data_IF_777900246955
#
_entry.id   IF_777900246955
#
_cell.length_a   1.000
_cell.length_b   1.000
_cell.length_c   1.000
_cell.angle_alpha   90.00
_cell.angle_beta   90.00
_cell.angle_gamma   90.00
#
_symmetry.space_group_name_H-M   'P 1'
#
loop_
_entity.id
_entity.type
_entity.pdbx_description
1 polymer ?
#
# COMPACT_ATOMS: atom_id res chain seq x y z
N UNK A 1 -4.66 -22.14 -12.71
CA UNK A 1 -3.52 -21.75 -11.65
C UNK A 1 -3.12 -21.02 -11.53
N UNK A 2 -2.84 -19.15 -12.43
CA UNK A 2 -2.83 -17.80 -12.09
C UNK A 2 -3.78 -17.59 -11.40
N UNK A 3 -5.10 -17.50 -11.59
CA UNK A 3 -6.65 -16.79 -11.19
C UNK A 3 -6.32 -16.96 -9.77
N UNK A 4 -6.05 -18.47 -9.30
CA UNK A 4 -5.55 -18.50 -7.74
C UNK A 4 -4.59 -18.14 -6.88
N UNK A 5 -3.49 -17.96 -7.78
CA UNK A 5 -1.89 -16.95 -7.51
C UNK A 5 -2.38 -15.33 -7.28
N UNK A 6 -3.11 -15.33 -8.04
CA UNK A 6 -3.85 -13.71 -8.34
C UNK A 6 -4.44 -13.29 -7.03
N UNK A 7 -5.73 -14.42 -6.84
CA UNK A 7 -6.75 -14.58 -5.71
C UNK A 7 -5.61 -14.36 -3.96
N UNK A 8 -4.58 -15.08 -4.04
CA UNK A 8 -4.14 -15.35 -3.09
C UNK A 8 -3.03 -14.42 -2.48
N UNK A 9 -2.69 -13.58 -3.78
CA UNK A 9 -1.63 -12.39 -3.46
C UNK A 9 -2.72 -10.93 -3.54
N UNK A 10 -3.93 -11.51 -3.71
CA UNK A 10 -4.74 -10.05 -3.77
C UNK A 10 -5.06 -9.93 -2.06
N UNK A 11 -5.19 -11.48 -1.24
CA UNK A 11 -5.91 -11.22 -0.18
C UNK A 11 -4.47 -11.19 1.08
N UNK A 12 -3.90 -11.37 0.44
CA UNK A 12 -2.32 -10.95 1.25
C UNK A 12 -1.95 -9.74 1.63
N UNK A 13 -2.15 -9.08 0.05
CA UNK A 13 -2.39 -7.33 0.50
C UNK A 13 -3.52 -6.97 0.84
N UNK A 14 -4.98 -7.26 0.55
CA UNK A 14 -5.64 -7.00 1.35
C UNK A 14 -5.65 -6.85 2.99
N UNK A 15 -5.32 -8.19 3.50
CA UNK A 15 -5.10 -8.54 5.12
C UNK A 15 -3.86 -7.33 5.72
N UNK A 16 -2.84 -7.10 4.58
CA UNK A 16 -2.04 -5.75 4.70
C UNK A 16 -2.63 -4.64 5.46
N UNK A 17 -3.29 -4.43 3.86
CA UNK A 17 -3.72 -2.99 4.14
C UNK A 17 -4.93 -2.71 4.97
N UNK A 18 -5.85 -3.56 5.35
CA UNK A 18 -6.85 -3.32 6.61
C UNK A 18 -5.88 -3.43 7.66
N UNK A 19 -4.89 -4.11 7.77
CA UNK A 19 -4.43 -3.44 9.05
C UNK A 19 -3.62 -2.77 9.56
N UNK A 20 -3.15 -2.12 8.20
CA UNK A 20 -2.29 -0.64 8.17
C UNK A 20 -3.49 0.43 8.78
N UNK A 21 -4.54 -0.28 7.84
CA UNK A 21 -5.56 1.63 8.15
C UNK A 21 -6.33 1.33 9.77
N UNK A 22 -6.64 0.48 9.85
CA UNK A 22 -6.77 -0.33 11.49
C UNK A 22 -5.67 0.91 12.44
N UNK A 23 -4.77 0.37 12.28
CA UNK A 23 -3.72 1.22 12.75
C UNK A 23 -3.62 2.91 12.70
N UNK A 24 -4.11 3.19 11.50
CA UNK A 24 -4.30 4.62 11.30
C UNK A 24 -5.34 5.11 12.06
N UNK A 25 -6.55 4.35 12.36
CA UNK A 25 -7.88 4.72 12.84
C UNK A 25 -7.33 4.87 14.41
N UNK A 26 -6.56 4.51 14.98
CA UNK A 26 -5.91 4.54 16.51
C UNK A 26 -5.51 6.33 16.98
N UNK A 27 -5.14 6.75 15.71
CA UNK A 27 -5.38 8.21 15.75
C UNK A 27 -6.53 9.38 16.09
N UNK A 28 -7.37 8.30 15.98
CA UNK A 28 -8.91 8.81 16.47
C UNK A 28 -8.35 9.10 18.03
N UNK A 29 -7.89 8.01 19.01
CA UNK A 29 -7.81 8.54 20.17
C UNK A 29 -6.09 9.01 20.64
N UNK A 30 -5.53 8.36 19.93
CA UNK A 30 -3.93 9.39 20.38
C UNK A 30 -2.77 9.16 19.57
N UNK A 31 -2.12 10.01 19.23
CA UNK A 31 -0.40 9.46 18.26
C UNK A 31 0.09 8.38 18.68
N UNK A 32 0.23 8.32 20.53
CA UNK A 32 0.83 7.67 21.02
C UNK A 32 0.46 5.70 20.90
N UNK A 33 -1.05 5.95 20.99
CA UNK A 33 -2.02 4.41 20.21
C UNK A 33 -1.56 4.08 18.93
N UNK A 34 -1.46 5.61 18.16
CA UNK A 34 -1.11 4.84 16.61
C UNK A 34 -0.20 4.54 16.64
N UNK A 35 1.17 4.83 17.41
CA UNK A 35 2.81 4.67 17.20
C UNK A 35 2.86 3.09 18.15
N UNK A 36 2.27 3.11 19.46
CA UNK A 36 2.25 1.42 19.36
C UNK A 36 1.79 0.44 18.42
N UNK A 37 0.57 0.79 18.17
CA UNK A 37 0.00 -0.09 17.03
C UNK A 37 0.93 -0.25 15.94
N UNK A 38 1.81 0.71 15.16
CA UNK A 38 2.73 0.79 14.02
C UNK A 38 3.86 0.09 14.80
N UNK A 39 4.69 -0.26 15.60
CA UNK A 39 5.60 -0.78 16.37
C UNK A 39 5.56 -2.12 16.28
N UNK A 40 4.12 -2.73 16.40
CA UNK A 40 3.70 -3.94 16.40
C UNK A 40 3.70 -4.27 15.23
N UNK A 41 2.85 -4.04 14.28
CA UNK A 41 2.56 -3.86 12.36
C UNK A 41 4.10 -3.79 12.55
N UNK A 42 4.76 -3.31 12.15
CA UNK A 42 6.30 -3.13 11.51
C UNK A 42 7.11 -4.21 12.25
N UNK A 43 7.30 -4.50 13.13
CA UNK A 43 7.56 -5.93 13.87
C UNK A 43 7.51 -7.00 13.18
N UNK A 44 5.90 -7.31 12.56
CA UNK A 44 5.57 -8.69 11.88
C UNK A 44 6.32 -8.42 10.40
N UNK A 45 5.78 -6.98 9.58
CA UNK A 45 6.04 -6.90 8.45
C UNK A 45 7.37 -6.73 8.13
N UNK A 46 8.28 -5.98 8.83
CA UNK A 46 9.70 -6.16 8.54
C UNK A 46 10.73 -7.01 8.99
N UNK A 47 10.28 -8.42 9.29
CA UNK A 47 10.45 -9.66 9.33
C UNK A 47 10.81 -10.09 8.21
N UNK A 48 11.89 -11.06 7.80
CA UNK A 48 11.96 -11.50 6.35
C UNK A 48 11.13 -12.25 5.79
N UNK A 49 10.53 -13.22 6.59
CA UNK A 49 8.89 -13.84 6.23
C UNK A 49 7.86 -12.81 6.09
N UNK A 50 7.47 -11.75 6.59
CA UNK A 50 6.46 -11.03 6.30
C UNK A 50 7.17 -9.93 5.60
N UNK A 51 8.47 -9.77 5.45
CA UNK A 51 8.93 -8.59 3.69
C UNK A 51 8.38 -9.62 2.43
N UNK A 52 9.20 -10.55 3.06
CA UNK A 52 9.16 -11.63 1.48
C UNK A 52 7.44 -11.69 0.84
N UNK A 53 6.48 -11.93 2.00
CA UNK A 53 5.14 -12.57 2.27
C UNK A 53 4.60 -11.14 1.16
N UNK A 54 4.89 -9.92 1.84
CA UNK A 54 4.18 -8.77 0.81
C UNK A 54 4.76 -8.32 -0.41
N UNK A 55 6.19 -8.07 -0.15
CA UNK A 55 6.97 -7.48 -1.69
C UNK A 55 6.77 -8.58 -2.80
N UNK A 56 6.58 -10.04 -2.13
CA UNK A 56 6.71 -11.21 -3.51
C UNK A 56 5.19 -11.04 -3.46
N UNK A 57 3.98 -10.67 -2.87
CA UNK A 57 2.51 -10.38 -3.23
C UNK A 57 3.00 -9.59 -4.35
N UNK A 58 3.28 -8.43 -3.42
CA UNK A 58 2.88 -7.29 -4.71
C UNK A 58 3.53 -7.44 -5.90
N UNK A 59 4.20 -7.79 -5.88
CA UNK A 59 5.07 -8.25 -7.07
C UNK A 59 4.28 -9.11 -8.25
N UNK A 60 3.93 -10.22 -7.52
CA UNK A 60 3.35 -11.42 -8.20
C UNK A 60 2.02 -10.80 -8.55
N UNK A 61 1.19 -9.94 -7.68
CA UNK A 61 -0.37 -9.75 -7.93
C UNK A 61 -0.38 -8.78 -9.35
N UNK A 62 1.02 -7.28 -9.15
CA UNK A 62 0.99 -6.75 -10.28
C UNK A 62 1.27 -7.02 -11.64
N UNK A 63 2.09 -8.15 -11.58
CA UNK A 63 2.75 -9.01 -12.63
C UNK A 63 1.27 -9.68 -13.41
N UNK A 64 0.92 -10.36 -12.67
CA UNK A 64 -0.27 -11.52 -12.86
C UNK A 64 -1.53 -10.88 -13.21
N UNK A 65 -2.05 -9.44 -12.82
CA UNK A 65 -2.63 -8.01 -13.40
C UNK A 65 -2.36 -7.68 -15.17
N UNK A 66 -1.25 -7.24 -14.63
CA UNK A 66 -0.61 -7.08 -16.45
C UNK A 66 -0.53 -8.01 -17.68
N UNK A 67 -0.07 -9.24 -16.89
CA UNK A 67 -0.11 -10.45 -17.37
C UNK A 67 -1.45 -10.30 -18.29
N UNK A 68 -2.44 -10.95 -17.31
CA UNK A 68 -4.09 -11.07 -17.71
C UNK A 68 -4.52 -10.04 -18.55
N UNK A 69 -4.31 -8.41 -18.55
CA UNK A 69 -4.90 -7.23 -18.86
C UNK A 69 -3.80 -7.84 -20.90
N UNK A 70 -2.63 -7.96 -20.91
CA UNK A 70 -2.09 -7.92 -22.05
C UNK A 70 -2.48 -9.88 -22.64
N UNK A 71 -2.88 -10.46 -22.15
CA UNK A 71 -3.39 -11.97 -22.70
C UNK A 71 -5.07 -11.84 -23.28
N UNK A 72 -5.58 -10.40 -22.95
CA UNK A 72 -6.78 -9.69 -23.57
C UNK A 72 -7.19 -9.92 -25.04
N UNK A 73 -8.13 -10.61 -25.42
CA UNK A 73 -8.09 -10.37 -27.05
C UNK A 73 -8.89 -9.29 -27.55
N UNK A 74 -9.46 -8.47 -26.25
CA UNK A 74 -10.20 -7.40 -26.99
C UNK A 74 -10.75 -6.64 -25.18
N UNK A 75 -10.25 -5.22 -25.50
CA UNK A 75 -10.31 -4.10 -23.94
C UNK A 75 -11.64 -3.98 -24.06
N UNK A 76 -12.66 -4.16 -24.60
CA UNK A 76 -14.10 -4.11 -24.44
C UNK A 76 -14.56 -4.53 -23.02
N UNK A 77 -14.92 -4.16 -21.87
CA UNK A 77 -14.79 -4.47 -20.48
C UNK A 77 -16.15 -3.45 -20.12
N UNK A 78 -16.70 -4.03 -18.99
CA UNK A 78 -17.56 -3.63 -18.27
C UNK A 78 -16.98 -2.16 -17.86
N UNK A 79 -17.89 -1.14 -17.15
CA UNK A 79 -17.07 -0.24 -16.68
C UNK A 79 -16.78 -0.38 -15.37
N UNK A 80 -17.09 -1.32 -14.56
CA UNK A 80 -16.72 -1.97 -13.40
C UNK A 80 -14.89 -2.52 -13.19
N UNK A 81 -15.10 -3.32 -14.60
CA UNK A 81 -13.73 -3.63 -14.60
C UNK A 81 -13.04 -2.83 -15.30
N UNK A 82 -12.91 -1.83 -16.03
CA UNK A 82 -12.42 -0.41 -16.01
C UNK A 82 -11.68 0.12 -14.79
N UNK A 83 -12.89 0.65 -14.05
CA UNK A 83 -12.31 1.02 -12.75
C UNK A 83 -11.81 0.38 -12.04
N UNK A 84 -11.53 -1.14 -11.81
CA UNK A 84 -10.55 -1.55 -10.90
C UNK A 84 -9.35 -1.80 -11.45
N UNK A 85 -9.27 -2.09 -12.77
CA UNK A 85 -7.86 -1.62 -13.30
C UNK A 85 -7.46 -0.79 -13.77
N UNK A 86 -7.93 0.40 -13.76
CA UNK A 86 -6.94 1.51 -13.59
C UNK A 86 -6.69 1.70 -12.09
N UNK A 87 -7.89 1.89 -11.06
CA UNK A 87 -6.92 2.29 -9.80
C UNK A 87 -6.30 1.31 -9.03
N UNK A 88 -6.09 -0.04 -9.67
CA UNK A 88 -5.26 -1.09 -9.54
C UNK A 88 -3.84 -1.18 -9.75
N UNK A 89 -3.72 -0.36 -10.95
CA UNK A 89 -2.39 0.02 -11.80
C UNK A 89 -2.00 1.69 -10.95
N UNK A 90 -2.84 2.41 -10.33
CA UNK A 90 -2.75 3.48 -10.36
C UNK A 90 -1.85 3.45 -8.31
N UNK A 91 -2.31 2.50 -7.61
CA UNK A 91 -2.42 2.28 -6.57
C UNK A 91 -0.47 2.37 -6.45
N UNK A 92 0.26 1.11 -7.05
CA UNK A 92 1.58 1.49 -6.82
C UNK A 92 2.28 2.84 -6.92
N UNK A 93 1.89 4.31 -8.02
CA UNK A 93 2.41 5.16 -8.12
C UNK A 93 2.26 5.90 -7.37
N UNK A 94 0.85 5.98 -6.58
CA UNK A 94 0.72 6.44 -4.96
C UNK A 94 1.62 6.32 -4.40
N UNK A 95 1.84 4.78 -3.72
CA UNK A 95 2.47 3.97 -2.75
C UNK A 95 3.53 4.32 -3.30
N UNK A 96 4.36 4.72 -3.90
CA UNK A 96 5.79 4.60 -4.09
C UNK A 96 6.46 5.92 -3.79
N UNK A 97 5.93 6.63 -3.68
CA UNK A 97 6.07 8.11 -2.53
C UNK A 97 5.60 7.93 -1.23
N UNK A 98 4.83 6.89 -0.81
CA UNK A 98 4.56 6.70 0.32
C UNK A 98 5.46 5.89 0.88
N UNK A 99 6.03 4.59 0.31
CA UNK A 99 6.93 3.84 0.09
C UNK A 99 8.39 4.16 0.71
N UNK A 100 8.71 4.70 -0.40
CA UNK A 100 10.11 5.64 -0.36
C UNK A 100 10.37 6.70 1.01
N UNK A 101 9.19 7.65 1.33
CA UNK A 101 9.59 8.43 2.37
C UNK A 101 9.34 8.07 3.49
N UNK A 102 8.89 6.77 3.47
CA UNK A 102 8.33 6.17 4.87
C UNK A 102 9.78 4.51 4.92
N UNK A 103 9.41 3.94 4.68
CA UNK A 103 10.48 2.92 4.87
C UNK A 103 11.68 2.71 3.78
N UNK A 104 11.92 3.03 3.06
CA UNK A 104 12.83 3.69 2.29
C UNK A 104 14.22 4.38 2.69
N UNK A 105 13.58 5.62 3.19
CA UNK A 105 13.83 6.80 3.51
C UNK A 105 14.62 6.02 5.31
N UNK A 106 14.04 5.51 5.91
CA UNK A 106 14.42 5.03 7.25
C UNK A 106 15.57 3.97 7.16
N UNK A 107 15.72 2.80 5.86
CA UNK A 107 16.52 2.10 5.54
C UNK A 107 17.51 2.57 4.75
N UNK A 108 17.54 3.31 4.15
CA UNK A 108 19.10 3.86 3.34
C UNK A 108 19.54 5.01 4.39
N UNK A 109 18.96 5.77 5.40
CA UNK A 109 19.48 6.91 5.74
C UNK A 109 19.20 6.76 7.47
N UNK A 110 18.52 5.71 7.90
CA UNK A 110 18.28 5.36 9.37
C UNK A 110 18.00 5.97 9.84
N UNK A 111 16.87 7.27 8.86
CA UNK A 111 15.56 8.34 9.51
C UNK A 111 14.99 7.48 10.76
N UNK A 112 14.38 8.57 11.46
CA UNK A 112 12.90 8.35 12.37
C UNK A 112 11.59 8.05 11.05
N UNK A 113 10.69 6.82 11.27
CA UNK A 113 10.03 6.75 10.43
C UNK A 113 8.00 6.21 11.40
N UNK A 114 8.41 7.37 12.45
CA UNK A 114 7.22 6.66 13.52
C UNK A 114 6.50 8.13 13.29
N UNK A 115 5.07 8.09 13.61
CA UNK A 115 4.17 8.91 12.86
C UNK A 115 3.91 10.21 12.73
N UNK A 116 4.86 10.76 14.32
CA UNK A 116 5.33 12.46 13.97
C UNK A 116 5.86 13.00 13.53
N UNK A 117 7.05 12.54 12.74
CA UNK A 117 8.10 12.81 11.70
C UNK A 117 6.87 12.71 10.91
N UNK A 118 6.40 11.88 10.07
CA UNK A 118 5.48 11.69 8.99
C UNK A 118 4.36 12.66 9.08
N UNK A 119 3.93 13.27 9.91
CA UNK A 119 3.10 13.81 10.34
C UNK A 119 3.48 15.51 10.01
N UNK A 120 4.57 15.48 10.71
CA UNK A 120 5.63 17.10 10.03
C UNK A 120 6.06 17.05 8.76
N UNK A 121 6.59 15.82 8.49
CA UNK A 121 7.21 15.83 6.98
C UNK A 121 5.64 16.43 5.87
N UNK A 122 4.83 15.85 5.94
CA UNK A 122 3.74 15.52 4.94
C UNK A 122 2.87 17.13 5.27
N UNK A 123 2.72 17.19 6.68
CA UNK A 123 2.11 18.67 6.54
C UNK A 123 2.80 19.89 6.92
N UNK A 124 3.93 20.14 6.32
CA UNK A 124 5.23 21.25 7.13
C UNK A 124 5.75 21.36 5.88
N UNK A 125 5.95 20.14 5.12
CA UNK A 125 7.31 20.69 4.09
C UNK A 125 6.96 19.62 3.70
N UNK A 126 6.04 18.95 3.17
CA UNK A 126 5.60 18.32 1.38
C UNK A 126 4.10 17.85 1.53
N UNK A 127 2.77 19.40 1.73
CA UNK A 127 1.64 19.35 1.54
C UNK A 127 1.04 18.62 0.36
N UNK A 128 1.92 18.43 -0.60
CA UNK A 128 1.61 17.74 -1.72
C UNK A 128 1.28 15.82 -1.77
N UNK A 129 2.39 15.79 -0.95
CA UNK A 129 2.01 14.50 -0.01
C UNK A 129 0.77 13.93 0.51
N UNK A 130 0.29 14.71 0.94
CA UNK A 130 -1.12 14.85 1.54
C UNK A 130 -2.22 14.26 0.74
N UNK A 131 -2.11 14.84 -0.22
CA UNK A 131 -3.15 14.63 -1.71
C UNK A 131 -3.07 13.74 -2.78
N UNK A 132 -1.28 13.47 -2.63
CA UNK A 132 -1.13 11.60 -2.99
C UNK A 132 -1.53 10.68 -2.35
N UNK A 133 -1.39 10.55 -1.00
CA UNK A 133 -1.58 9.40 -0.28
C UNK A 133 -3.35 9.29 0.07
N UNK A 134 -3.79 10.80 -0.25
CA UNK A 134 -5.27 10.54 -0.21
C UNK A 134 -6.13 10.12 -1.53
N UNK A 135 -5.37 10.46 -2.85
CA UNK A 135 -5.74 9.75 -3.99
C UNK A 135 -5.87 8.63 -3.98
N UNK A 136 -4.42 8.12 -3.42
CA UNK A 136 -4.02 6.78 -2.84
C UNK A 136 -4.94 5.40 -2.26
N UNK A 137 -5.27 6.24 -0.84
CA UNK A 137 -6.19 6.08 -0.39
C UNK A 137 -7.58 5.50 -1.31
N UNK A 138 -8.06 6.19 -1.94
CA UNK A 138 -9.51 6.06 -2.57
C UNK A 138 -8.99 5.13 -3.81
N UNK A 139 -7.88 5.12 -4.22
CA UNK A 139 -7.70 4.04 -5.49
C UNK A 139 -7.93 3.25 -4.72
N UNK A 140 -7.25 2.28 -3.26
CA UNK A 140 -7.56 1.39 -3.12
C UNK A 140 -8.87 0.94 -2.48
N UNK A 141 -9.53 1.58 -2.11
CA UNK A 141 -10.86 2.02 -1.66
C UNK A 141 -11.65 1.48 -2.81
N UNK A 142 -11.81 1.99 -3.80
CA UNK A 142 -12.40 1.64 -5.26
C UNK A 142 -11.86 0.25 -6.15
N UNK A 143 -10.22 -0.13 -5.82
CA UNK A 143 -10.28 -1.06 -6.08
C UNK A 143 -11.26 -2.39 -6.01
#
# INVERSE_FOLDING_TARGET
>A
MTRRIRLTTGLILFAFVTGHLLNHSLGIHSLAAMEAGREWFTFVCRKPVGSIALMGSLTIHLFLAAWALYARRSLRMSAGEALQIVFGFSIPLFLALHFVGTGGVHRMFGTEDNYAYILLVQWKFAANGVLLQTLGLFAAWIH
#
